data_IF_021993750534
#
_entry.id   IF_021993750534
#
_cell.length_a   1.000
_cell.length_b   1.000
_cell.length_c   1.000
_cell.angle_alpha   90.00
_cell.angle_beta   90.00
_cell.angle_gamma   90.00
#
_symmetry.space_group_name_H-M   'P 1'
#
loop_
_entity.id
_entity.type
_entity.pdbx_description
1 polymer ?
#
# COMPACT_ATOMS: atom_id res chain seq x y z
N UNK A 1 11.01 -2.84 -7.73
CA UNK A 1 10.34 -3.30 -6.59
C UNK A 1 11.60 -4.13 -5.91
N UNK A 2 12.22 -4.00 -4.67
CA UNK A 2 13.01 -5.00 -4.18
C UNK A 2 11.97 -5.88 -3.33
N UNK A 3 11.74 -6.88 -2.98
CA UNK A 3 11.34 -8.15 -2.02
C UNK A 3 12.04 -7.82 -0.59
N UNK A 4 11.55 -7.69 0.35
CA UNK A 4 12.46 -7.68 1.58
C UNK A 4 11.17 -8.36 2.95
N UNK A 5 11.99 -9.12 3.43
CA UNK A 5 10.94 -9.73 4.85
C UNK A 5 10.53 -8.93 6.00
N UNK A 6 9.51 -9.12 6.31
CA UNK A 6 9.30 -8.07 7.33
C UNK A 6 8.64 -9.12 8.50
N UNK A 7 9.55 -8.87 10.26
CA UNK A 7 9.06 -9.66 11.34
C UNK A 7 7.37 -8.87 11.37
N UNK A 8 6.41 -10.01 11.78
CA UNK A 8 5.33 -9.45 12.31
C UNK A 8 5.09 -9.25 13.93
N UNK A 9 4.92 -8.49 14.48
CA UNK A 9 4.44 -8.06 15.51
C UNK A 9 2.86 -8.46 15.80
N UNK A 10 2.91 -8.83 17.25
CA UNK A 10 1.62 -9.05 17.62
C UNK A 10 0.34 -8.11 17.69
N UNK A 11 -0.99 -8.18 17.97
CA UNK A 11 -1.62 -7.86 17.58
C UNK A 11 -1.93 -6.32 18.30
N UNK A 12 -1.41 -6.35 19.95
CA UNK A 12 -0.87 -4.65 20.50
C UNK A 12 0.25 -4.12 19.91
N UNK A 13 1.03 -4.34 18.65
CA UNK A 13 2.19 -4.07 19.00
C UNK A 13 3.47 -3.72 19.76
N UNK A 14 2.99 -4.31 20.93
CA UNK A 14 4.01 -3.91 21.62
C UNK A 14 5.36 -5.36 21.86
N UNK A 15 5.17 -6.28 20.96
CA UNK A 15 6.50 -7.39 20.74
C UNK A 15 5.82 -7.84 19.85
N UNK A 16 7.13 -8.76 19.33
CA UNK A 16 6.88 -9.41 17.35
C UNK A 16 6.74 -11.25 18.69
N UNK A 17 5.64 -11.19 16.78
CA UNK A 17 5.30 -12.48 17.17
C UNK A 17 6.32 -13.64 16.31
N UNK A 18 6.31 -14.83 16.29
CA UNK A 18 6.69 -15.53 15.29
C UNK A 18 6.51 -15.84 14.07
N UNK A 19 6.67 -15.66 13.11
CA UNK A 19 6.68 -15.25 11.68
C UNK A 19 6.63 -14.02 10.73
N UNK A 20 7.31 -14.20 9.57
CA UNK A 20 7.76 -13.30 8.68
C UNK A 20 6.68 -12.96 7.23
N UNK A 21 7.16 -11.46 6.74
CA UNK A 21 6.19 -11.81 5.54
C UNK A 21 7.15 -11.20 4.79
N UNK A 22 7.24 -11.29 3.13
CA UNK A 22 7.68 -11.32 2.36
C UNK A 22 7.26 -9.95 1.29
N UNK A 23 7.35 -8.92 1.20
CA UNK A 23 6.87 -7.67 0.68
C UNK A 23 7.61 -7.06 -0.34
N UNK A 24 7.21 -6.81 -1.50
CA UNK A 24 8.19 -5.45 -2.02
C UNK A 24 6.71 -4.10 -2.29
N UNK A 25 7.39 -2.82 -1.93
CA UNK A 25 6.70 -1.55 -2.27
C UNK A 25 7.31 -0.87 -3.10
N UNK A 26 6.39 0.03 -3.33
CA UNK A 26 6.96 1.23 -4.64
C UNK A 26 5.85 1.96 -4.48
N UNK A 27 6.47 3.26 -3.84
CA UNK A 27 5.29 4.73 -4.04
C UNK A 27 6.36 5.55 -5.84
N UNK A 28 5.11 6.01 -6.39
CA UNK A 28 5.62 6.89 -7.33
C UNK A 28 3.92 7.62 -8.15
N UNK A 29 4.18 8.02 -9.35
CA UNK A 29 3.19 8.82 -9.47
C UNK A 29 2.32 8.22 -11.15
N UNK A 30 1.17 8.38 -11.22
CA UNK A 30 0.63 7.97 -12.78
C UNK A 30 1.24 8.17 -13.96
N UNK A 31 2.28 9.29 -13.48
CA UNK A 31 2.96 9.25 -14.98
C UNK A 31 3.89 8.09 -15.31
N UNK A 32 4.34 7.50 -14.48
CA UNK A 32 5.22 6.30 -14.65
C UNK A 32 5.01 5.34 -15.43
N UNK A 33 3.67 5.03 -15.20
CA UNK A 33 3.04 3.40 -16.30
C UNK A 33 2.49 4.23 -17.49
N UNK A 34 2.32 5.34 -18.33
CA UNK A 34 1.73 5.79 -19.41
C UNK A 34 0.35 6.41 -19.77
N UNK A 35 0.74 7.82 -19.89
CA UNK A 35 -0.59 8.35 -20.44
C UNK A 35 -0.37 9.39 -20.99
N UNK A 36 0.19 8.94 -22.57
CA UNK A 36 0.47 9.96 -23.84
C UNK A 36 -0.55 10.79 -23.90
N UNK A 37 -1.66 9.81 -23.52
CA UNK A 37 -3.30 10.31 -24.24
C UNK A 37 -4.20 10.97 -22.94
N UNK A 38 -4.09 11.31 -22.18
CA UNK A 38 -4.45 12.14 -21.30
C UNK A 38 -4.97 13.17 -21.56
N UNK A 39 -6.07 13.74 -22.04
CA UNK A 39 -6.49 14.54 -23.06
C UNK A 39 -6.13 15.81 -21.45
N UNK A 40 -5.58 17.12 -22.15
CA UNK A 40 -5.89 18.41 -21.85
C UNK A 40 -7.12 18.90 -22.09
N UNK A 41 -7.93 18.76 -21.00
CA UNK A 41 -9.24 19.62 -21.16
C UNK A 41 -9.26 21.25 -21.35
N UNK A 42 -9.11 21.91 -22.19
CA UNK A 42 -9.14 23.02 -22.86
C UNK A 42 -10.41 23.67 -22.26
N UNK A 43 -9.97 24.63 -20.86
CA UNK A 43 -10.81 25.22 -20.10
C UNK A 43 -11.34 26.66 -21.44
N UNK A 44 -12.62 26.06 -21.48
CA UNK A 44 -13.13 27.60 -22.12
C UNK A 44 -12.74 28.63 -22.09
N UNK A 45 -12.29 29.52 -23.26
CA UNK A 45 -12.23 30.88 -23.12
C UNK A 45 -13.91 31.86 -23.36
N UNK A 46 -14.14 32.69 -21.68
CA UNK A 46 -15.25 33.05 -22.15
C UNK A 46 -14.95 34.43 -22.03
N UNK A 47 -15.52 34.70 -23.32
CA UNK A 47 -15.33 36.42 -23.60
C UNK A 47 -17.02 36.83 -23.07
N UNK A 48 -16.63 38.11 -22.71
CA UNK A 48 -17.89 38.46 -21.79
C UNK A 48 -17.53 39.61 -20.77
N UNK A 49 -17.67 41.10 -21.21
CA UNK A 49 -17.58 42.17 -20.30
C UNK A 49 -18.50 41.82 -18.70
N UNK A 50 -17.94 42.34 -18.06
CA UNK A 50 -18.37 41.95 -16.63
C UNK A 50 -17.92 41.57 -15.89
N UNK A 51 -16.71 41.55 -15.08
CA UNK A 51 -15.78 41.02 -14.15
C UNK A 51 -15.77 42.18 -13.05
N UNK A 52 -16.44 42.29 -12.44
CA UNK A 52 -15.84 43.54 -10.79
C UNK A 52 -16.17 42.40 -10.19
N UNK A 53 -14.63 41.70 -9.66
CA UNK A 53 -14.26 40.96 -8.27
C UNK A 53 -14.34 39.72 -8.42
N UNK A 54 -13.56 38.50 -9.14
CA UNK A 54 -12.73 37.61 -9.51
C UNK A 54 -11.85 37.68 -8.17
N UNK A 55 -12.08 37.27 -6.51
CA UNK A 55 -11.26 36.56 -5.94
C UNK A 55 -10.75 35.41 -6.63
N UNK A 56 -9.46 35.66 -7.09
CA UNK A 56 -8.92 33.99 -7.13
C UNK A 56 -8.81 33.21 -5.79
N UNK A 57 -9.61 32.09 -5.74
CA UNK A 57 -9.65 30.42 -4.73
C UNK A 57 -8.64 29.85 -4.99
N UNK A 58 -7.65 29.97 -4.61
CA UNK A 58 -6.48 29.04 -4.37
C UNK A 58 -6.95 27.36 -4.13
N UNK A 59 -7.67 27.01 -5.13
CA UNK A 59 -7.56 25.59 -4.53
C UNK A 59 -5.97 25.06 -4.76
N UNK A 60 -5.48 24.82 -3.60
CA UNK A 60 -4.56 23.26 -3.40
C UNK A 60 -4.70 21.80 -3.87
N UNK A 61 -4.89 21.51 -4.98
CA UNK A 61 -5.14 20.14 -5.05
C UNK A 61 -4.20 19.22 -4.31
N UNK A 62 -4.43 18.09 -3.67
CA UNK A 62 -3.25 17.63 -3.02
C UNK A 62 -2.64 16.46 -4.23
N UNK A 63 -1.06 16.56 -3.89
CA UNK A 63 -0.42 15.79 -5.08
C UNK A 63 -1.39 14.53 -4.39
N UNK A 64 -1.73 13.33 -5.62
CA UNK A 64 -1.71 11.89 -5.15
C UNK A 64 -0.56 10.88 -5.85
N UNK A 65 -0.40 10.11 -4.90
CA UNK A 65 0.78 9.42 -5.38
C UNK A 65 0.16 7.62 -5.44
N UNK A 66 0.76 6.65 -6.18
CA UNK A 66 0.32 5.18 -6.04
C UNK A 66 1.23 4.32 -5.41
N UNK A 67 0.61 3.92 -4.34
CA UNK A 67 1.19 2.88 -3.95
C UNK A 67 1.72 1.62 -4.54
N UNK A 68 2.21 0.69 -5.23
CA UNK A 68 2.37 -0.76 -5.87
C UNK A 68 3.00 -1.53 -4.26
N UNK A 69 2.29 -2.83 -3.32
CA UNK A 69 2.53 -3.61 -2.68
C UNK A 69 2.51 -5.02 -3.34
N UNK A 70 3.46 -5.80 -3.58
CA UNK A 70 3.45 -7.41 -3.55
C UNK A 70 3.65 -7.81 -2.50
N UNK A 71 2.50 -8.50 -2.66
CA UNK A 71 2.64 -9.56 -1.16
C UNK A 71 2.94 -10.76 -1.87
N UNK A 72 4.01 -11.07 -1.28
CA UNK A 72 4.67 -12.71 -1.93
C UNK A 72 4.22 -13.77 -1.28
N UNK A 73 4.81 -14.14 0.10
CA UNK A 73 5.33 -15.14 0.66
C UNK A 73 5.25 -14.73 2.28
N UNK A 74 4.53 -15.92 2.75
CA UNK A 74 4.74 -15.94 4.46
C UNK A 74 5.36 -16.91 4.82
N UNK A 75 6.15 -17.09 6.08
CA UNK A 75 6.92 -18.08 6.69
C UNK A 75 7.10 -18.19 7.97
N UNK A 76 6.97 -19.44 8.88
CA UNK A 76 7.22 -19.71 9.97
C UNK A 76 6.05 -18.96 10.84
N UNK A 77 4.59 -19.21 10.42
CA UNK A 77 3.87 -18.19 10.90
C UNK A 77 2.96 -19.42 11.83
N UNK A 78 2.68 -19.00 12.99
CA UNK A 78 1.51 -20.23 14.24
C UNK A 78 0.11 -19.22 14.36
N UNK A 79 -0.73 -20.26 14.24
CA UNK A 79 -2.25 -20.32 14.56
C UNK A 79 -2.22 -19.65 16.47
N UNK A 80 -2.88 -19.06 17.46
CA UNK A 80 -2.53 -18.79 18.34
C UNK A 80 -3.42 -20.02 19.28
N UNK A 81 -4.24 -20.99 18.49
CA UNK A 81 -5.33 -21.43 19.17
C UNK A 81 -4.28 -23.01 19.95
N UNK A 82 -3.80 -23.55 20.46
CA UNK A 82 -3.45 -24.15 21.41
C UNK A 82 -3.97 -25.22 21.16
N UNK A 83 -5.42 -25.62 21.38
CA UNK A 83 -6.16 -26.54 21.11
C UNK A 83 -6.04 -26.93 19.81
N UNK A 84 -6.41 -26.24 18.76
CA UNK A 84 -6.37 -26.38 17.19
C UNK A 84 -5.23 -27.77 17.04
N UNK A 85 -5.28 -29.25 16.75
CA UNK A 85 -4.78 -29.53 15.47
C UNK A 85 -4.05 -28.87 14.77
N UNK A 86 -2.75 -28.18 14.52
CA UNK A 86 -2.23 -27.48 13.36
C UNK A 86 -3.11 -28.04 11.92
N UNK A 87 -4.41 -26.93 11.60
CA UNK A 87 -5.34 -27.86 10.14
C UNK A 87 -4.43 -27.41 9.02
N UNK A 88 -3.00 -26.81 9.16
CA UNK A 88 -2.18 -26.27 8.18
C UNK A 88 -1.17 -26.48 8.95
N UNK A 89 -0.27 -27.90 8.03
CA UNK A 89 1.24 -28.57 8.63
C UNK A 89 1.93 -27.52 9.23
N UNK A 90 2.62 -27.73 10.01
CA UNK A 90 3.88 -26.94 10.08
C UNK A 90 4.74 -26.36 9.15
N UNK A 91 4.35 -26.25 8.15
CA UNK A 91 5.53 -26.36 6.94
C UNK A 91 5.00 -25.67 6.17
N UNK A 92 3.78 -25.58 6.03
CA UNK A 92 2.69 -24.25 5.05
C UNK A 92 3.38 -23.45 4.99
N UNK A 93 4.18 -22.63 4.26
CA UNK A 93 4.87 -21.23 3.79
C UNK A 93 3.83 -20.64 2.50
N UNK A 94 2.58 -20.00 2.75
CA UNK A 94 1.51 -19.43 1.92
C UNK A 94 1.91 -18.80 1.03
N UNK A 95 2.08 -18.54 -0.04
CA UNK A 95 2.37 -18.06 -1.49
C UNK A 95 1.80 -17.69 -2.16
N UNK A 96 1.58 -16.28 -2.57
CA UNK A 96 0.13 -15.34 -3.13
C UNK A 96 1.11 -14.68 -4.17
N UNK A 97 1.75 -13.69 -3.95
CA UNK A 97 2.55 -13.31 -5.51
C UNK A 97 1.02 -12.06 -5.88
N UNK A 98 0.42 -11.44 -4.91
CA UNK A 98 -0.46 -10.73 -5.53
C UNK A 98 0.12 -9.46 -5.82
N UNK A 99 -0.43 -8.37 -6.65
CA UNK A 99 -0.53 -7.29 -6.37
C UNK A 99 -1.73 -6.27 -5.90
N UNK A 100 -1.39 -5.59 -5.50
CA UNK A 100 -2.40 -4.28 -4.75
C UNK A 100 -1.73 -3.51 -4.85
N UNK A 101 -2.49 -2.32 -5.28
CA UNK A 101 -2.57 -0.61 -5.70
C UNK A 101 -3.49 0.11 -4.74
N UNK A 102 -2.71 1.14 -4.16
CA UNK A 102 -3.17 1.99 -3.06
C UNK A 102 -3.39 3.46 -3.60
N UNK A 103 -4.08 4.24 -3.64
CA UNK A 103 -3.60 6.25 -3.77
C UNK A 103 -3.77 6.83 -2.42
N UNK A 104 -2.72 7.46 -2.46
CA UNK A 104 -2.56 8.15 -1.06
C UNK A 104 -2.20 9.71 -1.54
N UNK A 105 -2.60 10.76 -0.65
CA UNK A 105 -2.67 12.26 -0.69
C UNK A 105 -1.42 13.07 0.18
N UNK A 106 -0.49 13.74 -0.61
CA UNK A 106 0.25 14.79 0.24
C UNK A 106 -0.19 15.45 0.71
N UNK A 107 0.12 15.59 1.97
CA UNK A 107 1.66 15.23 3.26
C UNK A 107 0.93 13.87 3.71
N UNK A 108 2.03 13.31 3.61
CA UNK A 108 1.69 11.22 4.14
C UNK A 108 1.90 11.43 5.87
N UNK A 109 0.37 11.15 6.25
CA UNK A 109 0.25 11.15 7.54
C UNK A 109 0.06 9.47 7.69
N UNK A 110 -0.11 9.06 6.75
CA UNK A 110 -0.77 7.37 6.75
C UNK A 110 0.44 6.42 6.97
N UNK A 111 -0.10 5.23 7.22
CA UNK A 111 0.94 4.25 7.15
C UNK A 111 0.63 3.06 6.65
N UNK A 112 1.30 2.45 6.19
CA UNK A 112 0.39 1.12 5.27
C UNK A 112 0.62 -0.14 6.66
N UNK A 113 -0.85 -0.47 6.86
CA UNK A 113 -1.01 -1.82 7.84
C UNK A 113 -1.19 -2.96 6.86
N UNK A 114 -0.33 -3.82 7.27
CA UNK A 114 -0.87 -5.24 6.98
C UNK A 114 -0.84 -6.37 8.25
N UNK A 115 -2.19 -6.85 7.94
CA UNK A 115 -2.41 -7.95 8.74
C UNK A 115 -2.65 -9.01 8.39
N UNK A 116 -1.78 -10.31 8.80
CA UNK A 116 -2.21 -12.12 8.48
C UNK A 116 -3.33 -12.32 9.59
N UNK A 117 -4.25 -12.55 8.66
CA UNK A 117 -5.58 -13.43 9.55
C UNK A 117 -5.56 -14.95 9.12
N UNK A 118 -5.38 -15.71 9.95
CA UNK A 118 -6.64 -16.73 10.17
C UNK A 118 -7.49 -17.23 9.59
N UNK A 119 -8.50 -17.79 8.45
CA UNK A 119 -10.03 -17.79 8.28
C UNK A 119 -10.45 -19.04 8.83
N UNK A 120 -10.85 -18.84 10.09
CA UNK A 120 -12.16 -19.85 11.01
C UNK A 120 -13.54 -19.91 10.73
N UNK A 121 -13.88 -21.28 10.18
CA UNK A 121 -15.10 -21.73 9.89
C UNK A 121 -15.88 -21.30 11.16
N UNK A 122 -16.53 -20.24 11.24
CA UNK A 122 -17.43 -20.22 12.14
C UNK A 122 -17.61 -18.30 12.87
N UNK A 123 -17.06 -18.08 11.97
CA UNK A 123 -17.34 -16.67 11.88
C UNK A 123 -16.02 -15.44 12.67
N UNK A 124 -15.46 -15.68 13.23
CA UNK A 124 -14.35 -14.91 13.40
C UNK A 124 -13.21 -15.27 12.78
N UNK A 125 -12.08 -14.31 12.23
CA UNK A 125 -10.44 -14.45 11.35
C UNK A 125 -9.78 -14.40 12.80
N UNK A 126 -8.86 -14.60 12.86
CA UNK A 126 -7.59 -14.79 13.69
C UNK A 126 -6.54 -14.22 13.45
N UNK A 127 -6.38 -12.82 14.13
CA UNK A 127 -5.11 -12.16 13.29
C UNK A 127 -3.55 -13.41 14.08
N UNK A 128 -2.72 -13.59 13.49
CA UNK A 128 -1.57 -13.97 13.47
C UNK A 128 -0.70 -13.41 13.39
N UNK A 129 -0.68 -12.25 12.82
CA UNK A 129 0.19 -10.82 13.37
C UNK A 129 -0.33 -9.67 12.36
N UNK A 130 0.90 -8.37 12.44
CA UNK A 130 0.43 -7.41 11.65
C UNK A 130 1.79 -6.88 11.22
N UNK A 131 1.79 -6.18 10.39
CA UNK A 131 3.45 -4.65 10.46
C UNK A 131 2.20 -3.31 10.17
N UNK A 132 3.13 -2.54 10.63
CA UNK A 132 2.87 -1.56 10.20
C UNK A 132 4.41 -0.21 9.82
N UNK A 133 4.37 -0.16 8.58
CA UNK A 133 5.21 0.76 7.91
C UNK A 133 5.02 2.02 7.51
N UNK A 134 5.28 3.22 7.97
CA UNK A 134 5.44 4.71 7.24
C UNK A 134 5.19 4.25 5.89
N UNK A 135 4.92 5.35 5.26
CA UNK A 135 4.55 5.96 4.07
C UNK A 135 6.32 6.08 4.12
N UNK A 136 6.52 7.25 4.44
CA UNK A 136 7.83 8.12 4.61
C UNK A 136 9.31 7.21 4.50
N UNK A 137 9.11 5.40 4.96
CA UNK A 137 9.77 4.30 4.62
C UNK A 137 10.33 4.23 3.13
N UNK A 138 9.44 4.76 2.54
CA UNK A 138 9.32 4.20 0.69
C UNK A 138 10.16 5.33 0.12
N UNK A 139 10.70 5.29 -0.75
CA UNK A 139 11.99 5.77 -1.97
C UNK A 139 10.40 6.21 -2.65
N UNK A 140 10.24 7.85 -2.69
CA UNK A 140 9.93 8.34 -3.48
C UNK A 140 10.07 9.04 -4.70
N UNK A 141 10.15 8.00 -5.68
CA UNK A 141 10.66 8.11 -7.13
C UNK A 141 9.56 8.95 -7.57
N UNK A 142 10.54 10.63 -8.02
CA UNK A 142 9.69 11.84 -8.74
C UNK A 142 10.39 11.70 -10.33
N UNK A 143 11.25 10.78 -10.66
CA UNK A 143 12.41 11.17 -11.40
C UNK A 143 11.46 10.13 -12.58
N UNK A 144 11.40 11.09 -13.72
CA UNK A 144 10.86 10.67 -15.16
C UNK A 144 12.29 9.68 -15.98
N UNK A 145 13.02 8.94 -15.50
CA UNK A 145 14.08 8.26 -15.93
C UNK A 145 14.13 7.20 -16.36
N UNK A 146 13.61 6.82 -17.45
CA UNK A 146 13.28 5.78 -18.37
C UNK A 146 14.14 4.69 -18.04
N UNK A 147 12.98 3.81 -17.04
CA UNK A 147 13.91 2.47 -16.83
C UNK A 147 14.49 1.64 -18.47
N UNK A 148 15.88 1.47 -18.28
CA UNK A 148 16.81 1.22 -19.04
C UNK A 148 16.69 -0.26 -19.08
N UNK A 149 15.98 -0.95 -20.32
CA UNK A 149 15.60 -2.62 -20.42
C UNK A 149 16.74 -3.14 -20.59
#
# INVERSE_FOLDING_TARGET
MVPQWYILEDRSGEGKVRGDILLAVWNGIQADEAFSDAWHSDAATVYGEGVFNIRSKVYVLPKLWYLRVNVIEAQDVISSDRNRRPKVCPIATPIWNEDLVFMAAEPFEEQLMITMEDRVHGSRDEVLGKIILPLTLFEKRLDHRLVQS
#
